data_IF_038865757440
#
_entry.id   IF_038865757440
#
_cell.length_a   1.000
_cell.length_b   1.000
_cell.length_c   1.000
_cell.angle_alpha   90.00
_cell.angle_beta   90.00
_cell.angle_gamma   90.00
#
_symmetry.space_group_name_H-M   'P 1'
#
loop_
_entity.id
_entity.type
_entity.pdbx_description
1 polymer ?
#
# COMPACT_ATOMS: atom_id res chain seq x y z
N UNK A 1 18.71 -2.01 -12.60
CA UNK A 1 17.47 -1.35 -12.48
C UNK A 1 16.00 -1.87 -13.00
N UNK A 2 15.19 -2.93 -12.47
CA UNK A 2 14.71 -3.82 -12.61
C UNK A 2 13.84 -2.68 -13.75
N UNK A 3 13.25 -2.80 -15.06
CA UNK A 3 12.43 -1.59 -15.72
C UNK A 3 11.32 -2.72 -15.93
N UNK A 4 9.88 -2.26 -15.51
CA UNK A 4 8.81 -2.57 -15.68
C UNK A 4 8.35 -2.36 -16.81
N UNK A 5 7.63 -3.55 -18.05
CA UNK A 5 7.17 -3.55 -18.85
C UNK A 5 5.98 -4.10 -19.25
N UNK A 6 5.02 -3.53 -19.02
CA UNK A 6 3.55 -3.92 -18.80
C UNK A 6 2.91 -4.30 -20.00
N UNK A 7 2.37 -5.09 -20.42
CA UNK A 7 1.67 -5.89 -21.51
C UNK A 7 0.11 -5.37 -21.75
N UNK A 8 -0.20 -5.53 -22.79
CA UNK A 8 -1.78 -4.70 -23.10
C UNK A 8 -2.69 -4.80 -22.18
N UNK A 9 -2.97 -6.06 -21.30
CA UNK A 9 -3.81 -6.87 -20.93
C UNK A 9 -3.37 -6.81 -18.79
N UNK A 10 -2.15 -6.14 -18.53
CA UNK A 10 -1.96 -5.74 -17.63
C UNK A 10 -2.52 -4.50 -16.60
N UNK A 11 -2.48 -4.57 -15.55
CA UNK A 11 -2.47 -3.77 -14.56
C UNK A 11 -1.58 -3.94 -13.25
N UNK A 12 -1.35 -2.74 -12.73
CA UNK A 12 -0.83 -2.80 -11.02
C UNK A 12 -2.00 -2.58 -10.22
N UNK A 13 -1.90 -3.20 -9.11
CA UNK A 13 -2.34 -3.05 -7.94
C UNK A 13 -1.61 -2.81 -6.46
N UNK A 14 -1.75 -1.82 -6.26
CA UNK A 14 -0.62 -0.91 -5.30
C UNK A 14 -1.89 -1.20 -4.10
N UNK A 15 -1.16 -2.38 -3.09
CA UNK A 15 -1.27 -2.67 -1.36
C UNK A 15 -0.93 -2.24 -0.59
N UNK A 16 -2.46 -1.47 0.30
CA UNK A 16 -1.38 -0.71 1.70
C UNK A 16 -0.92 -0.41 1.52
N UNK A 17 0.06 1.01 0.52
CA UNK A 17 1.58 1.58 0.63
C UNK A 17 0.71 2.67 1.65
N UNK A 18 0.61 2.46 3.09
CA UNK A 18 -0.01 3.82 3.91
C UNK A 18 1.39 4.11 4.93
N UNK A 19 1.09 4.99 5.61
CA UNK A 19 2.10 5.58 6.57
C UNK A 19 2.44 4.65 7.28
N UNK A 20 0.98 4.32 8.37
CA UNK A 20 1.10 3.37 8.98
C UNK A 20 2.09 1.92 8.94
N UNK A 21 1.98 1.43 7.28
CA UNK A 21 2.71 0.79 7.07
C UNK A 21 4.13 0.99 6.85
N UNK A 22 4.33 2.19 6.57
CA UNK A 22 5.59 2.51 6.04
C UNK A 22 6.34 2.85 7.23
N UNK A 23 5.82 3.92 8.09
CA UNK A 23 6.81 4.22 9.47
C UNK A 23 5.99 4.81 10.53
N UNK A 24 4.75 4.68 10.36
CA UNK A 24 3.69 4.55 11.53
C UNK A 24 3.61 3.39 12.43
N UNK A 25 2.35 3.20 13.00
CA UNK A 25 1.87 2.46 14.04
C UNK A 25 2.15 0.82 13.78
N UNK A 26 2.31 0.53 12.61
CA UNK A 26 2.01 -1.18 12.11
C UNK A 26 2.92 -0.96 11.13
N UNK A 27 4.39 -0.44 11.01
CA UNK A 27 5.38 -0.06 10.00
C UNK A 27 6.05 -1.79 9.60
N UNK A 28 6.28 -1.84 8.36
CA UNK A 28 6.88 -3.25 7.98
C UNK A 28 8.07 -3.15 7.46
N UNK A 29 9.14 -4.40 7.66
CA UNK A 29 10.45 -3.93 7.81
C UNK A 29 10.75 -4.45 5.83
N UNK A 30 11.23 -2.95 5.93
CA UNK A 30 11.30 -3.07 5.16
C UNK A 30 10.62 -1.47 3.28
N UNK A 31 9.68 -1.12 4.24
CA UNK A 31 8.35 -0.65 4.14
C UNK A 31 8.32 0.45 2.87
N UNK A 32 10.05 1.58 3.40
CA UNK A 32 10.40 2.58 3.00
C UNK A 32 11.44 2.30 1.67
N UNK A 33 11.62 1.21 1.77
CA UNK A 33 12.57 0.96 0.98
C UNK A 33 12.04 0.24 -0.70
N UNK A 34 10.63 -0.05 -0.41
CA UNK A 34 9.55 -0.27 -1.27
C UNK A 34 9.46 0.71 -2.26
N UNK A 35 9.01 2.10 -1.19
CA UNK A 35 8.75 3.20 -1.86
C UNK A 35 9.29 3.73 -3.90
N UNK A 36 10.50 3.48 -3.51
CA UNK A 36 11.31 3.97 -5.20
C UNK A 36 10.73 3.20 -6.05
N UNK A 37 11.26 1.66 -5.74
CA UNK A 37 10.80 0.63 -6.84
C UNK A 37 9.00 0.89 -7.13
N UNK A 38 8.54 0.74 -5.90
CA UNK A 38 7.33 1.14 -6.81
C UNK A 38 6.59 2.55 -7.13
N UNK A 39 7.18 3.39 -6.83
CA UNK A 39 7.11 4.45 -7.54
C UNK A 39 7.00 4.61 -9.20
N UNK A 40 8.46 4.01 -9.58
CA UNK A 40 9.36 3.28 -10.90
C UNK A 40 7.83 2.61 -11.70
N UNK A 41 7.52 1.56 -10.61
CA UNK A 41 6.51 0.88 -11.54
C UNK A 41 5.18 1.47 -12.12
N UNK A 42 4.74 2.39 -10.92
CA UNK A 42 3.64 3.11 -11.23
C UNK A 42 3.72 4.08 -12.52
N UNK A 43 5.49 4.58 -12.40
CA UNK A 43 5.38 5.38 -13.66
C UNK A 43 5.49 4.79 -15.06
N UNK A 44 6.00 3.49 -14.86
CA UNK A 44 6.09 2.11 -16.52
C UNK A 44 4.72 2.11 -16.91
N UNK A 45 3.34 2.11 -15.25
CA UNK A 45 2.20 1.60 -15.82
C UNK A 45 1.56 3.11 -16.64
N UNK A 46 1.36 3.69 -15.83
CA UNK A 46 1.32 5.38 -16.27
C UNK A 46 1.62 5.21 -17.89
N UNK A 47 2.88 5.72 -17.99
CA UNK A 47 3.55 5.78 -19.68
C UNK A 47 3.16 4.44 -20.64
N UNK A 48 2.53 3.20 -20.17
CA UNK A 48 1.71 2.20 -20.84
C UNK A 48 0.31 2.48 -21.26
N UNK A 49 -0.22 3.76 -20.43
CA UNK A 49 -1.85 3.73 -20.46
C UNK A 49 -2.23 2.90 -19.67
N UNK A 50 -1.69 1.75 -19.01
CA UNK A 50 -2.28 0.46 -18.11
C UNK A 50 -3.03 1.18 -16.61
N UNK A 51 -3.62 0.27 -16.02
CA UNK A 51 -4.84 0.17 -14.60
C UNK A 51 -3.73 0.29 -13.77
N UNK A 52 -4.02 1.49 -12.63
CA UNK A 52 -2.99 1.71 -11.79
C UNK A 52 -4.47 1.69 -11.07
N UNK A 53 -4.32 0.74 -9.69
CA UNK A 53 -5.20 0.77 -8.40
C UNK A 53 -4.96 0.52 -7.37
N UNK A 54 -4.67 1.69 -6.39
CA UNK A 54 -4.53 1.61 -4.85
C UNK A 54 -5.60 1.07 -3.88
N UNK A 55 -5.30 0.03 -3.32
CA UNK A 55 -6.14 -0.09 -1.94
C UNK A 55 -5.58 0.99 -1.20
N UNK A 56 -6.62 1.12 0.10
CA UNK A 56 -6.12 0.91 1.31
C UNK A 56 -6.68 0.54 2.46
N UNK A 57 -6.56 0.17 3.76
CA UNK A 57 -7.15 0.16 5.11
C UNK A 57 -7.82 1.33 5.22
N UNK A 58 -8.98 1.08 5.57
CA UNK A 58 -9.75 1.90 6.06
C UNK A 58 -10.58 2.14 7.31
N UNK A 59 -10.28 1.56 8.54
CA UNK A 59 -10.72 1.38 9.68
C UNK A 59 -11.51 2.47 10.43
N UNK A 60 -12.80 2.33 11.09
CA UNK A 60 -13.22 2.90 12.23
C UNK A 60 -12.66 2.98 13.09
N UNK A 61 -12.52 4.17 14.12
CA UNK A 61 -11.47 4.08 15.35
C UNK A 61 -11.55 3.17 16.07
N UNK A 62 -12.89 1.94 16.12
CA UNK A 62 -13.04 1.19 17.20
C UNK A 62 -13.27 -0.01 16.14
N UNK A 63 -12.56 -0.50 15.22
CA UNK A 63 -12.35 -1.45 14.53
C UNK A 63 -12.31 -2.81 15.13
N UNK A 64 -12.48 -3.80 14.61
CA UNK A 64 -12.53 -5.52 15.43
C UNK A 64 -11.34 -5.89 15.52
N UNK A 65 -10.26 -5.33 14.70
CA UNK A 65 -8.78 -5.76 14.17
C UNK A 65 -7.76 -5.35 15.48
N UNK A 66 -8.29 -4.16 16.24
CA UNK A 66 -7.88 -3.60 16.69
C UNK A 66 -7.50 -4.22 18.26
N UNK A 67 -6.33 -3.81 19.35
CA UNK A 67 -6.32 -4.63 20.83
C UNK A 67 -6.88 -4.32 21.71
N UNK A 68 -7.59 -2.83 21.41
CA UNK A 68 -9.04 -2.59 22.05
C UNK A 68 -10.09 -3.36 22.38
N UNK A 69 -10.09 -3.91 21.28
CA UNK A 69 -11.54 -4.67 20.72
C UNK A 69 -11.29 -6.61 20.50
N UNK A 70 -10.05 -6.32 21.46
CA UNK A 70 -9.33 -7.85 21.38
C UNK A 70 -8.80 -8.89 19.95
N UNK A 71 -8.87 -7.82 18.95
CA UNK A 71 -7.85 -7.86 17.84
C UNK A 71 -6.44 -7.91 18.23
N UNK A 72 -5.62 -8.77 17.42
CA UNK A 72 -3.82 -8.93 17.19
C UNK A 72 -3.50 -7.28 16.92
N UNK A 73 -3.65 -5.90 16.24
CA UNK A 73 -3.00 -5.34 15.68
C UNK A 73 -3.38 -3.90 16.46
N UNK A 74 -2.25 -3.24 16.52
CA UNK A 74 -2.17 -1.84 17.42
C UNK A 74 -3.57 -0.90 16.53
N UNK A 75 -4.41 0.14 16.80
CA UNK A 75 -4.78 0.94 15.80
C UNK A 75 -3.83 1.60 14.75
N UNK A 76 -4.52 1.52 13.57
CA UNK A 76 -3.70 1.92 12.47
C UNK A 76 -4.49 2.24 11.10
N UNK A 77 -4.61 3.04 10.28
CA UNK A 77 -5.26 3.27 9.07
C UNK A 77 -6.68 3.82 9.14
N UNK A 78 -6.71 4.18 10.38
CA UNK A 78 -8.26 5.15 10.71
C UNK A 78 -8.74 6.31 10.08
N UNK A 79 -9.79 6.02 9.64
CA UNK A 79 -10.16 7.16 8.24
C UNK A 79 -10.43 8.42 8.86
N UNK A 80 -9.80 9.30 7.97
CA UNK A 80 -9.11 10.53 8.21
C UNK A 80 -8.32 10.81 7.84
#
# INVERSE_FOLDING_TARGET
MTSFRPGPDDALLVVDVQNDFVSGSLAVPGGAEAIAPLNAAMAAFAAAGRPIVLSRDWHPADHRSFVQQGGPWPPHCVEG
#
